data_IF_336275107930
#
_entry.id   IF_336275107930
#
_cell.length_a   1.000
_cell.length_b   1.000
_cell.length_c   1.000
_cell.angle_alpha   90.00
_cell.angle_beta   90.00
_cell.angle_gamma   90.00
#
_symmetry.space_group_name_H-M   'P 1'
#
loop_
_entity.id
_entity.type
_entity.pdbx_description
1 polymer ?
#
# COMPACT_ATOMS: atom_id res chain seq x y z
N UNK A 1 -7.36 -10.95 5.44
CA UNK A 1 -6.10 -10.37 6.05
C UNK A 1 -4.89 -10.96 5.26
N UNK A 2 -4.40 -12.07 5.20
CA UNK A 2 -2.95 -12.81 4.85
C UNK A 2 -3.06 -12.09 3.60
N UNK A 3 -4.05 -12.79 2.40
CA UNK A 3 -3.98 -11.63 1.44
C UNK A 3 -3.61 -10.13 1.07
N UNK A 4 -4.58 -9.25 2.06
CA UNK A 4 -4.41 -8.12 2.01
C UNK A 4 -2.73 -7.69 2.25
N UNK A 5 -1.85 -8.72 3.81
CA UNK A 5 -0.71 -8.55 3.91
C UNK A 5 0.36 -8.47 2.91
N UNK A 6 -0.25 -9.57 1.98
CA UNK A 6 0.80 -9.89 0.94
C UNK A 6 0.32 -8.54 -0.55
N UNK A 7 -0.75 -8.20 -0.62
CA UNK A 7 -0.95 -7.61 -1.74
C UNK A 7 -0.29 -5.97 -1.59
N UNK A 8 -0.76 -5.93 -0.67
CA UNK A 8 0.19 -4.34 0.29
C UNK A 8 1.54 -4.20 0.00
N UNK A 9 2.41 -5.48 0.57
CA UNK A 9 3.41 -5.46 0.20
C UNK A 9 4.12 -5.48 -1.31
N UNK A 10 3.39 -5.73 -2.34
CA UNK A 10 3.54 -6.68 -3.83
C UNK A 10 3.27 -4.82 -4.05
N UNK A 11 2.29 -3.77 -3.43
CA UNK A 11 2.03 -2.59 -4.23
C UNK A 11 2.77 -1.73 -3.59
N UNK A 12 3.44 -1.78 -2.34
CA UNK A 12 4.59 -0.72 -1.97
C UNK A 12 6.00 -1.27 -2.74
N UNK A 13 5.92 -2.44 -3.33
CA UNK A 13 7.19 -2.80 -4.11
C UNK A 13 6.68 -2.41 -5.62
N UNK A 14 5.44 -2.23 -5.61
CA UNK A 14 5.14 -1.63 -6.83
C UNK A 14 5.19 -0.01 -7.47
N UNK A 15 4.76 0.53 -6.00
CA UNK A 15 4.73 2.00 -5.84
C UNK A 15 6.09 2.42 -5.97
N UNK A 16 6.92 1.90 -5.37
CA UNK A 16 8.85 1.83 -5.78
C UNK A 16 9.40 2.11 -7.20
N UNK A 17 9.12 1.09 -7.83
CA UNK A 17 8.80 1.05 -9.22
C UNK A 17 8.41 1.83 -9.73
N UNK A 18 7.18 2.58 -9.92
CA UNK A 18 6.59 3.48 -10.48
C UNK A 18 7.33 4.73 -10.39
N UNK A 19 7.90 4.90 -9.14
CA UNK A 19 7.97 6.45 -8.67
C UNK A 19 9.76 6.32 -9.51
N UNK A 20 10.01 5.95 -9.18
CA UNK A 20 11.97 5.26 -9.71
C UNK A 20 11.85 5.52 -11.55
N UNK A 21 10.63 4.52 -11.97
CA UNK A 21 10.44 5.01 -13.34
C UNK A 21 10.36 6.52 -13.91
N UNK A 22 9.39 7.24 -13.21
CA UNK A 22 8.86 8.52 -13.28
C UNK A 22 10.23 9.45 -12.74
N UNK A 23 11.19 9.24 -11.81
CA UNK A 23 12.35 9.80 -11.42
C UNK A 23 13.57 9.82 -12.16
N UNK A 24 13.52 8.85 -13.33
CA UNK A 24 14.49 8.52 -14.17
C UNK A 24 14.59 8.98 -15.36
N UNK A 25 13.10 9.10 -15.74
CA UNK A 25 12.73 9.78 -17.22
C UNK A 25 13.05 11.49 -17.33
N UNK A 26 13.89 11.20 -18.16
CA UNK A 26 14.77 12.72 -18.88
C UNK A 26 14.20 14.13 -19.05
N UNK A 27 12.86 13.45 -19.30
CA UNK A 27 11.67 14.57 -19.30
C UNK A 27 11.16 15.60 -17.85
N UNK A 28 11.52 14.81 -16.53
CA UNK A 28 11.32 15.33 -15.22
C UNK A 28 12.77 15.17 -15.01
N UNK A 29 13.21 16.52 -14.89
CA UNK A 29 14.69 16.88 -13.73
C UNK A 29 13.93 17.00 -12.63
N UNK A 30 13.95 16.66 -11.74
CA UNK A 30 13.37 16.27 -10.39
C UNK A 30 13.48 15.24 -9.76
N UNK A 31 15.21 15.53 -8.93
CA UNK A 31 15.79 14.22 -8.18
C UNK A 31 14.99 14.28 -6.63
N UNK A 32 13.99 13.23 -6.99
CA UNK A 32 13.13 12.67 -5.84
C UNK A 32 14.08 12.43 -4.27
N UNK A 33 13.90 12.91 -3.57
CA UNK A 33 14.28 12.93 -1.83
C UNK A 33 13.53 11.22 -1.89
N UNK A 34 14.66 10.29 -1.33
CA UNK A 34 14.53 9.23 -0.74
C UNK A 34 13.14 8.71 0.27
N UNK A 35 12.89 9.81 1.21
CA UNK A 35 11.81 9.96 1.88
C UNK A 35 10.46 10.04 1.34
N UNK A 36 10.67 11.20 -0.68
CA UNK A 36 9.94 11.28 -0.81
C UNK A 36 9.31 9.98 -1.57
N UNK A 37 9.82 9.48 -2.14
CA UNK A 37 9.84 8.28 -2.61
C UNK A 37 8.92 6.93 -1.77
N UNK A 38 9.57 7.10 -1.04
CA UNK A 38 9.18 5.82 0.21
C UNK A 38 7.68 5.87 0.67
N UNK A 39 7.60 7.41 0.72
CA UNK A 39 6.13 8.16 1.57
C UNK A 39 5.15 8.16 0.26
N UNK A 40 5.37 7.99 -1.32
CA UNK A 40 4.61 7.81 -2.31
C UNK A 40 4.35 6.59 -2.28
N UNK A 41 5.21 5.47 -2.35
CA UNK A 41 5.13 4.10 -1.96
C UNK A 41 3.76 2.88 -0.98
N UNK A 42 4.57 4.41 -0.13
CA UNK A 42 3.22 4.09 0.82
C UNK A 42 1.86 4.58 0.72
N UNK A 43 1.96 5.59 0.36
CA UNK A 43 0.31 6.11 0.13
C UNK A 43 -0.03 5.56 -1.24
N UNK A 44 0.62 5.10 -2.27
CA UNK A 44 0.22 4.52 -3.32
C UNK A 44 -0.65 3.05 -3.06
N UNK A 45 0.02 1.93 -2.26
CA UNK A 45 -0.26 1.17 -1.43
C UNK A 45 -1.63 1.12 -1.02
N UNK A 46 -1.44 2.08 -0.21
CA UNK A 46 -2.52 2.20 1.13
C UNK A 46 -3.91 2.83 0.19
N UNK A 47 -3.82 3.97 -1.08
CA UNK A 47 -4.99 3.78 -1.33
C UNK A 47 -5.38 2.98 -2.31
N UNK A 48 -4.58 2.22 -3.27
CA UNK A 48 -5.20 0.72 -3.88
C UNK A 48 -5.62 -0.15 -2.80
N UNK A 49 -5.17 -0.61 -1.99
CA UNK A 49 -6.31 -1.15 -0.62
C UNK A 49 -7.18 -0.61 -0.22
N UNK A 50 -7.55 0.85 0.08
CA UNK A 50 -8.74 1.47 0.31
C UNK A 50 -10.00 1.42 -0.58
N UNK A 51 -9.61 1.43 -2.15
CA UNK A 51 -10.05 1.13 -3.03
C UNK A 51 -10.94 -0.53 -3.32
N UNK A 52 -9.39 -1.15 -3.34
CA UNK A 52 -10.58 -2.67 -3.23
C UNK A 52 -11.43 -2.60 -1.90
N UNK A 53 -11.21 -2.18 -0.52
CA UNK A 53 -12.56 -2.61 0.54
C UNK A 53 -13.34 -1.41 -0.40
N UNK A 54 -13.33 -0.31 -0.57
CA UNK A 54 -14.46 0.58 -1.62
C UNK A 54 -15.28 -0.58 -2.81
N UNK A 55 -14.57 -0.93 -3.16
CA UNK A 55 -14.91 -2.15 -4.61
C UNK A 55 -15.96 -3.10 -3.71
N UNK A 56 -15.25 -3.84 -2.68
CA UNK A 56 -15.66 -4.83 -1.98
C UNK A 56 -17.14 -4.27 -1.18
N UNK A 57 -17.26 -3.36 -0.86
CA UNK A 57 -18.44 -2.70 -0.38
C UNK A 57 -19.84 -2.46 -1.23
N UNK A 58 -19.27 -2.03 -2.15
CA UNK A 58 -19.82 -1.92 -3.51
C UNK A 58 -20.56 -2.77 -4.35
N UNK A 59 -19.71 -4.20 -3.90
CA UNK A 59 -20.08 -4.93 -4.99
C UNK A 59 -21.06 -6.11 -3.95
N UNK A 60 -21.23 -6.13 -2.62
CA UNK A 60 -21.62 -6.27 -1.49
C UNK A 60 -22.82 -5.67 -1.33
N UNK A 61 -23.14 -4.48 -1.76
CA UNK A 61 -24.25 -4.05 -1.63
C UNK A 61 -25.01 -3.97 -3.15
N UNK A 62 -24.63 -3.98 -4.50
CA UNK A 62 -24.99 -4.45 -5.08
C UNK A 62 -25.89 -6.20 -5.78
N UNK A 63 -24.96 -6.84 -5.30
CA UNK A 63 -25.17 -8.04 -5.82
C UNK A 63 -25.12 -9.57 -4.58
N UNK A 64 -25.33 -8.39 -3.26
CA UNK A 64 -25.86 -9.07 -1.47
C UNK A 64 -24.62 -10.04 -1.57
N UNK A 65 -23.82 -10.25 -1.47
CA UNK A 65 -22.50 -11.11 -1.85
C UNK A 65 -21.68 -10.60 -0.51
N UNK A 66 -20.96 -11.25 0.61
CA UNK A 66 -20.58 -11.10 1.44
C UNK A 66 -19.20 -10.63 1.78
N UNK A 67 -18.38 -10.17 0.78
CA UNK A 67 -16.79 -10.51 0.37
C UNK A 67 -16.43 -9.08 1.63
N UNK A 68 -16.96 -8.10 2.38
CA UNK A 68 -16.68 -7.96 3.70
C UNK A 68 -16.68 -7.97 4.94
N UNK A 69 -17.00 -9.53 5.00
CA UNK A 69 -17.90 -10.99 6.11
C UNK A 69 -18.62 -10.12 6.85
N UNK A 70 -20.03 -8.89 6.69
CA UNK A 70 -20.74 -8.58 7.04
C UNK A 70 -21.78 -9.50 8.13
N UNK A 71 -21.48 -10.96 7.16
CA UNK A 71 -22.66 -11.54 7.68
C UNK A 71 -21.82 -13.09 7.84
N UNK A 72 -22.20 -14.18 8.98
CA UNK A 72 -21.89 -14.92 9.16
C UNK A 72 -22.79 -16.25 7.99
N UNK A 73 -21.74 -17.12 8.14
CA UNK A 73 -21.96 -18.84 6.97
C UNK A 73 -23.38 -19.18 7.44
N UNK A 74 -24.46 -18.56 8.31
CA UNK A 74 -25.28 -19.28 8.81
C UNK A 74 -26.41 -18.06 8.57
N UNK A 75 -26.28 -16.98 7.91
CA UNK A 75 -26.46 -15.97 7.62
C UNK A 75 -27.18 -14.83 8.95
N UNK A 76 -26.47 -15.02 9.80
CA UNK A 76 -26.51 -13.73 10.87
C UNK A 76 -25.89 -12.96 10.45
N UNK A 77 -26.33 -11.62 9.96
CA UNK A 77 -25.44 -10.68 10.22
C UNK A 77 -24.99 -9.76 11.09
N UNK A 78 -23.88 -9.36 11.08
CA UNK A 78 -22.90 -8.80 11.94
C UNK A 78 -23.45 -7.34 12.54
N UNK A 79 -23.40 -6.79 13.89
CA UNK A 79 -23.91 -5.69 14.59
C UNK A 79 -22.90 -4.31 14.49
N UNK A 80 -22.79 -3.07 14.13
CA UNK A 80 -21.76 -2.64 15.03
C UNK A 80 -20.35 -2.68 14.88
N UNK A 81 -19.53 -2.93 15.89
CA UNK A 81 -18.07 -3.14 15.44
C UNK A 81 -17.56 -4.12 15.01
N UNK A 82 -18.67 -5.16 14.93
CA UNK A 82 -18.08 -6.34 14.58
C UNK A 82 -18.08 -6.83 12.82
N UNK A 83 -19.03 -5.88 12.52
CA UNK A 83 -19.77 -5.52 11.01
C UNK A 83 -18.54 -4.85 10.29
N UNK A 84 -17.52 -4.14 11.00
CA UNK A 84 -16.51 -3.28 10.33
C UNK A 84 -15.35 -4.08 10.57
N UNK A 85 -15.02 -4.84 11.44
CA UNK A 85 -13.87 -5.47 11.73
C UNK A 85 -13.16 -6.14 10.40
N UNK A 86 -13.91 -6.77 9.72
CA UNK A 86 -13.03 -7.50 9.09
C UNK A 86 -12.25 -6.35 7.38
N UNK A 87 -13.05 -5.51 7.08
CA UNK A 87 -12.82 -4.43 6.44
C UNK A 87 -11.78 -3.57 7.44
N UNK A 88 -11.88 -2.98 8.70
CA UNK A 88 -10.49 -2.58 9.09
C UNK A 88 -9.37 -3.20 9.57
N UNK A 89 -9.61 -4.55 9.76
CA UNK A 89 -8.35 -5.73 10.37
C UNK A 89 -7.45 -5.84 8.80
N UNK A 90 -7.72 -5.27 7.28
CA UNK A 90 -8.19 -5.48 6.27
C UNK A 90 -7.25 -4.38 5.54
N UNK A 91 -7.77 -3.29 6.08
CA UNK A 91 -7.04 -1.50 6.37
C UNK A 91 -5.95 -1.51 6.56
N UNK A 92 -5.66 -2.37 7.88
CA UNK A 92 -4.89 -1.98 9.23
C UNK A 92 -3.06 -3.59 8.34
N UNK A 93 -3.32 -4.01 7.92
CA UNK A 93 -2.69 -5.18 7.25
C UNK A 93 -2.32 -4.77 6.14
N UNK A 94 -3.27 -4.09 5.10
CA UNK A 94 -2.30 -3.25 4.21
C UNK A 94 -1.24 -1.87 4.44
N UNK A 95 -1.54 -1.02 5.69
CA UNK A 95 -1.01 -0.10 6.23
C UNK A 95 0.08 -1.23 6.64
N UNK A 96 0.11 -1.63 7.63
CA UNK A 96 1.50 -2.30 7.77
C UNK A 96 2.54 -3.14 6.89
N UNK A 97 2.01 -3.52 6.59
CA UNK A 97 2.82 -4.23 5.03
C UNK A 97 3.41 -3.13 3.86
N UNK A 98 2.51 -1.93 3.61
CA UNK A 98 3.04 -1.35 3.23
C UNK A 98 4.22 -0.37 3.69
N UNK A 99 4.24 -0.17 5.14
CA UNK A 99 4.93 0.32 5.80
C UNK A 99 6.05 0.13 5.84
N UNK A 100 6.16 -1.47 6.07
CA UNK A 100 7.51 -2.17 6.39
C UNK A 100 8.53 -2.03 5.29
N UNK A 101 7.76 -2.25 3.71
CA UNK A 101 8.33 -2.23 2.75
C UNK A 101 8.92 -0.89 2.47
N UNK A 102 7.75 -0.03 2.32
CA UNK A 102 8.29 1.48 1.99
C UNK A 102 9.63 1.80 3.13
N UNK A 103 9.49 1.46 4.49
CA UNK A 103 10.39 1.50 5.36
C UNK A 103 12.34 1.18 4.75
N UNK A 104 11.63 -0.46 4.59
CA UNK A 104 12.79 -1.31 4.12
C UNK A 104 13.69 -0.04 2.57
N UNK A 105 12.58 0.02 1.42
CA UNK A 105 12.96 0.87 0.88
C UNK A 105 14.20 2.35 0.93
N UNK A 106 13.15 3.15 1.96
CA UNK A 106 13.68 4.00 2.07
C UNK A 106 15.41 3.88 3.08
N UNK A 107 15.59 2.91 3.47
CA UNK A 107 17.06 2.43 3.93
C UNK A 107 17.88 2.17 2.84
N UNK A 108 17.33 1.70 1.86
CA UNK A 108 18.34 0.99 0.63
C UNK A 108 18.52 2.15 -0.30
N UNK A 109 17.45 3.02 -0.84
CA UNK A 109 17.84 4.20 -1.26
C UNK A 109 18.61 5.30 -0.26
N UNK A 110 18.32 5.55 0.44
CA UNK A 110 18.96 6.37 1.34
C UNK A 110 20.78 5.64 1.38
N UNK A 111 20.78 5.05 1.97
CA UNK A 111 22.57 4.20 1.43
C UNK A 111 22.61 4.06 0.56
N UNK A 112 22.12 4.01 -0.69
CA UNK A 112 22.87 4.20 -2.37
C UNK A 112 23.04 5.93 -2.42
N UNK A 113 22.13 6.63 -1.88
CA UNK A 113 22.33 7.97 -2.04
C UNK A 113 23.60 8.76 -1.51
N UNK A 114 24.13 8.14 -0.41
CA UNK A 114 25.08 8.37 0.73
C UNK A 114 26.30 8.01 0.13
N UNK A 115 26.42 6.43 -0.64
CA UNK A 115 27.31 6.12 -2.05
C UNK A 115 27.51 6.75 -2.97
N UNK A 116 26.66 7.35 -3.47
CA UNK A 116 27.25 8.11 -4.80
C UNK A 116 27.94 9.31 -4.46
N UNK A 117 27.67 9.99 -3.42
CA UNK A 117 28.03 11.18 -2.96
C UNK A 117 29.40 11.49 -2.53
N UNK A 118 29.60 9.88 -2.11
CA UNK A 118 31.03 9.51 -1.70
C UNK A 118 31.90 9.27 -2.64
N UNK A 119 31.45 8.86 -4.00
CA UNK A 119 32.04 8.20 -4.85
C UNK A 119 32.37 9.60 -6.00
N UNK A 120 31.94 10.83 -5.70
CA UNK A 120 32.15 11.82 -7.11
C UNK A 120 32.87 12.89 -6.12
N UNK A 121 34.30 12.70 -6.53
CA UNK A 121 35.08 13.91 -5.83
C UNK A 121 35.29 14.84 -6.63
N UNK A 122 35.60 16.08 -5.78
CA UNK A 122 35.01 17.46 -5.90
C UNK A 122 36.54 17.72 -7.22
#
# INVERSE_FOLDING_TARGET
TILHAFSGAMLGALGFSLISILNNTERVQVELSPFFISLFAFCFALSVGALWEIYEYTVDSFLSINMQRYMLRDGTQLIGHDALTDTMKDLIADAVSALVISTAGYIINKKQSLRDIEKTPV
#
